data_IF_016000373001
#
_entry.id   IF_016000373001
#
_cell.length_a   1.000
_cell.length_b   1.000
_cell.length_c   1.000
_cell.angle_alpha   90.00
_cell.angle_beta   90.00
_cell.angle_gamma   90.00
#
_symmetry.space_group_name_H-M   'P 1'
#
loop_
_entity.id
_entity.type
_entity.pdbx_description
1 polymer ?
#
# COMPACT_ATOMS: atom_id res chain seq x y z
N UNK A 1 1.60 -4.85 1.13
CA UNK A 1 0.51 -5.19 1.39
C UNK A 1 -0.50 -4.78 -0.17
N UNK A 2 -0.97 -6.13 -0.33
CA UNK A 2 -2.27 -5.67 -1.46
C UNK A 2 -3.43 -4.80 -1.30
N UNK A 3 -3.63 -4.38 -0.38
CA UNK A 3 -4.60 -3.18 -0.26
C UNK A 3 -4.39 -1.43 -0.61
N UNK A 4 -2.64 -1.72 -0.52
CA UNK A 4 -2.69 -0.63 -1.08
C UNK A 4 -2.47 -0.21 -2.61
N UNK A 5 -2.49 -1.25 -3.55
CA UNK A 5 -2.36 -1.87 -4.92
C UNK A 5 -3.98 -1.44 -4.87
N UNK A 6 -4.61 -1.99 -4.69
CA UNK A 6 -6.08 -1.79 -4.91
C UNK A 6 -6.98 -1.86 -3.69
N UNK A 7 -7.40 -0.40 -3.58
CA UNK A 7 -8.04 -0.24 -2.06
C UNK A 7 -9.62 -0.15 -2.36
N UNK A 8 -10.12 -0.05 -3.58
CA UNK A 8 -11.54 -0.55 -4.32
C UNK A 8 -11.58 -2.32 -3.91
N UNK A 9 -10.74 -3.06 -3.12
CA UNK A 9 -10.81 -4.32 -2.93
C UNK A 9 -10.62 -4.50 -1.56
N UNK A 10 -10.82 -3.40 -1.08
CA UNK A 10 -11.32 -3.43 0.52
C UNK A 10 -12.54 -3.59 0.50
N UNK A 11 -13.10 -4.40 1.28
CA UNK A 11 -14.77 -4.97 1.61
C UNK A 11 -15.43 -4.34 2.76
N UNK A 12 -16.26 -4.39 3.02
CA UNK A 12 -16.89 -4.46 4.44
C UNK A 12 -16.42 -5.80 5.68
N UNK A 13 -15.97 -6.72 4.91
CA UNK A 13 -16.09 -7.83 5.95
C UNK A 13 -14.49 -7.37 6.08
N UNK A 14 -13.61 -6.77 5.34
CA UNK A 14 -12.09 -6.60 5.64
C UNK A 14 -12.10 -5.46 6.79
N UNK A 15 -13.14 -4.64 6.49
CA UNK A 15 -13.16 -2.83 7.24
C UNK A 15 -14.13 -3.59 9.19
N UNK A 16 -14.70 -4.99 8.90
CA UNK A 16 -15.30 -5.16 10.35
C UNK A 16 -14.05 -6.08 10.88
N UNK A 17 -13.41 -6.84 10.07
CA UNK A 17 -11.96 -7.99 10.87
C UNK A 17 -10.94 -6.96 11.47
N UNK A 18 -11.02 -5.49 10.65
CA UNK A 18 -10.29 -4.52 11.36
C UNK A 18 -10.05 -4.25 12.43
N UNK A 19 -11.86 -3.46 12.61
CA UNK A 19 -12.71 -2.72 14.03
C UNK A 19 -12.16 -3.61 14.69
N UNK A 20 -11.71 -2.38 16.08
CA UNK A 20 -11.59 -3.20 17.51
C UNK A 20 -11.16 -1.71 18.38
N UNK A 21 -11.34 -1.81 19.39
CA UNK A 21 -11.17 -1.12 20.27
C UNK A 21 -10.34 -0.15 20.11
N UNK A 22 -9.21 -0.60 19.31
CA UNK A 22 -7.89 0.26 19.01
C UNK A 22 -7.60 0.12 17.45
N UNK A 23 -8.48 0.19 16.89
CA UNK A 23 -7.83 0.06 15.48
C UNK A 23 -9.62 1.08 14.84
N UNK A 24 -9.84 2.23 14.70
CA UNK A 24 -10.69 2.54 14.37
C UNK A 24 -10.66 2.85 12.31
N UNK A 25 -11.76 3.45 11.49
CA UNK A 25 -11.62 3.27 10.38
C UNK A 25 -10.51 4.76 9.49
N UNK A 26 -10.43 6.13 11.13
CA UNK A 26 -9.19 6.59 11.08
C UNK A 26 -7.76 5.93 10.77
N UNK A 27 -7.70 5.20 11.32
CA UNK A 27 -6.15 3.76 11.80
C UNK A 27 -6.35 3.36 10.35
N UNK A 28 -7.28 3.02 9.25
CA UNK A 28 -7.52 2.17 8.90
C UNK A 28 -6.95 3.20 7.39
N UNK A 29 -7.76 4.26 7.14
CA UNK A 29 -7.28 5.14 5.88
C UNK A 29 -5.80 5.68 6.32
N UNK A 30 -5.37 5.78 7.20
CA UNK A 30 -3.83 6.13 7.17
C UNK A 30 -2.95 4.63 7.30
N UNK A 31 -3.56 3.64 7.34
CA UNK A 31 -2.82 2.49 6.73
C UNK A 31 -2.50 2.56 5.29
N UNK A 32 -3.79 3.07 4.56
CA UNK A 32 -3.83 2.83 3.22
C UNK A 32 -3.24 3.70 2.18
N UNK A 33 -3.32 4.80 3.11
CA UNK A 33 -2.33 6.10 2.38
C UNK A 33 -1.02 5.85 2.92
N UNK A 34 -0.51 5.22 3.91
CA UNK A 34 1.12 5.01 4.23
C UNK A 34 1.18 4.05 3.24
N UNK A 35 0.48 2.87 2.88
CA UNK A 35 0.56 1.66 1.69
C UNK A 35 0.67 2.32 0.37
N UNK A 36 0.09 3.48 -0.13
CA UNK A 36 0.31 4.31 -1.32
C UNK A 36 1.21 4.52 -1.41
N UNK A 37 1.59 5.43 -0.59
CA UNK A 37 2.94 6.19 -0.23
C UNK A 37 4.22 5.81 -0.84
N UNK A 38 4.58 4.00 0.05
CA UNK A 38 5.45 3.37 0.31
C UNK A 38 5.59 2.75 -1.30
N UNK A 39 4.22 2.26 -1.84
CA UNK A 39 4.11 1.62 -3.26
C UNK A 39 4.65 2.90 -4.20
N UNK A 40 4.49 4.46 -4.39
CA UNK A 40 4.96 5.24 -5.29
C UNK A 40 6.47 5.09 -4.34
N UNK A 41 6.87 4.98 -3.93
CA UNK A 41 8.42 5.43 -3.49
C UNK A 41 9.08 4.34 -4.13
N UNK A 42 8.49 3.24 -3.74
CA UNK A 42 9.34 2.07 -4.52
C UNK A 42 8.78 2.17 -6.19
N UNK A 43 8.35 2.00 -6.89
CA UNK A 43 8.20 2.41 -8.41
C UNK A 43 9.26 3.82 -8.70
N UNK A 44 9.35 4.95 -7.98
CA UNK A 44 10.25 5.58 -8.05
C UNK A 44 11.76 5.69 -8.22
N UNK A 45 12.17 4.40 -7.17
CA UNK A 45 13.26 4.09 -6.63
C UNK A 45 13.43 2.87 -7.91
N UNK A 46 12.52 1.91 -8.63
CA UNK A 46 13.07 0.77 -9.40
C UNK A 46 12.78 2.57 -10.62
N UNK A 47 12.41 3.34 -10.88
CA UNK A 47 12.51 4.06 -12.66
C UNK A 47 13.65 4.67 -12.05
N UNK A 48 14.02 5.06 -11.34
CA UNK A 48 15.45 5.84 -11.21
C UNK A 48 16.85 4.94 -10.96
N UNK A 49 16.75 4.13 -10.78
CA UNK A 49 17.75 2.95 -10.52
C UNK A 49 18.27 2.67 -12.26
N UNK A 50 19.50 2.75 -12.14
CA UNK A 50 20.22 2.47 -13.40
C UNK A 50 20.15 1.37 -13.75
N UNK A 51 19.68 1.00 -15.35
CA UNK A 51 19.54 -0.18 -16.07
C UNK A 51 20.87 -1.68 -15.49
N UNK A 52 20.74 -1.94 -14.66
CA UNK A 52 21.32 -2.92 -14.12
C UNK A 52 21.33 -4.02 -15.26
N UNK A 53 22.36 -4.06 -16.27
CA UNK A 53 22.23 -4.93 -17.30
C UNK A 53 21.08 -4.78 -18.39
N UNK A 54 21.67 -3.93 -19.44
CA UNK A 54 21.91 -5.02 -20.65
C UNK A 54 23.42 -4.52 -20.84
N UNK A 55 24.30 -5.29 -20.48
CA UNK A 55 25.78 -5.73 -21.09
C UNK A 55 26.24 -7.15 -21.10
N UNK A 56 26.30 -7.41 -21.87
CA UNK A 56 27.33 -8.54 -22.61
C UNK A 56 27.72 -9.72 -22.07
#
# INVERSE_FOLDING_TARGET
MLAALAPYRITDEDVAAWRGPQHTDHCLVHLVAYGAFAAVDRIETALSAPAAEEVG
#
